data_IF_245121991737
#
_entry.id   IF_245121991737
#
_cell.length_a   1.000
_cell.length_b   1.000
_cell.length_c   1.000
_cell.angle_alpha   90.00
_cell.angle_beta   90.00
_cell.angle_gamma   90.00
#
_symmetry.space_group_name_H-M   'P 1'
#
loop_
_entity.id
_entity.type
_entity.pdbx_description
1 polymer ?
#
# COMPACT_ATOMS: atom_id res chain seq x y z
N UNK A 1 -13.19 -8.04 -17.86
CA UNK A 1 -12.99 -7.77 -16.06
C UNK A 1 -12.14 -9.14 -16.11
N UNK A 2 -10.96 -9.79 -16.07
CA UNK A 2 -10.13 -10.48 -15.52
C UNK A 2 -10.53 -10.99 -13.83
N UNK A 3 -11.34 -11.99 -13.72
CA UNK A 3 -11.30 -12.79 -12.24
C UNK A 3 -10.04 -13.41 -11.92
N UNK A 4 -9.99 -12.50 -10.48
CA UNK A 4 -8.74 -13.68 -9.76
C UNK A 4 -9.11 -14.46 -8.85
N UNK A 5 -8.78 -15.52 -8.84
CA UNK A 5 -9.07 -16.48 -7.69
C UNK A 5 -8.68 -16.27 -6.78
N UNK A 6 -9.47 -15.95 -5.17
CA UNK A 6 -8.26 -16.57 -4.02
C UNK A 6 -9.05 -17.45 -3.27
N UNK A 7 -7.90 -17.37 -1.60
CA UNK A 7 -8.32 -18.77 -0.88
C UNK A 7 -9.15 -17.64 -0.08
N UNK A 8 -10.30 -18.24 0.12
CA UNK A 8 -11.26 -18.19 1.37
C UNK A 8 -11.09 -17.16 2.55
N UNK A 9 -10.19 -18.11 3.54
CA UNK A 9 -9.17 -17.11 4.41
C UNK A 9 -8.78 -15.95 3.84
N UNK A 10 -7.66 -15.93 2.89
CA UNK A 10 -7.09 -14.45 2.12
C UNK A 10 -8.16 -13.55 2.25
N UNK A 11 -9.57 -13.86 1.36
CA UNK A 11 -10.23 -13.18 1.08
C UNK A 11 -10.93 -11.99 2.67
N UNK A 12 -10.96 -12.85 3.62
CA UNK A 12 -11.49 -12.71 4.05
C UNK A 12 -10.47 -11.61 5.14
N UNK A 13 -9.37 -11.81 5.16
CA UNK A 13 -8.32 -11.06 5.58
C UNK A 13 -8.15 -9.61 4.96
N UNK A 14 -8.51 -9.82 3.74
CA UNK A 14 -8.62 -8.73 2.85
C UNK A 14 -9.46 -7.82 3.06
N UNK A 15 -10.91 -8.15 3.17
CA UNK A 15 -12.24 -7.66 3.92
C UNK A 15 -11.77 -7.20 5.15
N UNK A 16 -11.00 -7.93 6.14
CA UNK A 16 -10.52 -7.04 7.33
C UNK A 16 -9.91 -5.97 6.79
N UNK A 17 -8.70 -5.45 6.28
CA UNK A 17 -7.88 -4.76 6.08
C UNK A 17 -8.67 -3.64 5.66
N UNK A 18 -9.48 -3.51 4.64
CA UNK A 18 -10.03 -2.37 4.34
C UNK A 18 -10.43 -1.11 5.71
N UNK A 19 -10.85 -2.28 6.49
CA UNK A 19 -11.18 -1.03 7.36
C UNK A 19 -10.39 -0.09 7.75
N UNK A 20 -9.17 -0.04 8.21
CA UNK A 20 -8.23 0.58 8.34
C UNK A 20 -7.45 1.29 7.29
N UNK A 21 -7.49 0.75 6.07
CA UNK A 21 -7.24 1.31 4.74
C UNK A 21 -8.07 2.71 4.21
N UNK A 22 -9.06 2.17 4.63
CA UNK A 22 -10.39 3.08 4.05
C UNK A 22 -10.58 3.06 2.02
N UNK A 23 -10.30 1.61 1.95
CA UNK A 23 -9.97 1.36 0.42
C UNK A 23 -11.29 -0.13 0.12
N UNK A 24 -11.56 0.01 -1.05
CA UNK A 24 -12.77 -1.34 -1.39
C UNK A 24 -11.35 -2.51 -1.39
N UNK A 25 -12.48 -3.19 -1.30
CA UNK A 25 -11.98 -4.46 -1.12
C UNK A 25 -11.24 -5.03 -2.36
N UNK A 26 -11.89 -4.43 -3.66
CA UNK A 26 -11.00 -4.91 -4.91
C UNK A 26 -9.80 -3.72 -5.09
N UNK A 27 -9.72 -2.60 -4.74
CA UNK A 27 -8.86 -1.64 -4.25
C UNK A 27 -7.80 -2.23 -3.48
N UNK A 28 -7.94 -3.15 -2.29
CA UNK A 28 -6.95 -3.44 -1.44
C UNK A 28 -6.38 -4.66 -1.63
N UNK A 29 -6.83 -5.76 -2.85
CA UNK A 29 -6.42 -6.91 -3.22
C UNK A 29 -5.08 -6.09 -4.38
N UNK A 30 -6.28 -5.14 -5.64
CA UNK A 30 -4.91 -5.03 -6.67
C UNK A 30 -4.27 -3.80 -5.70
N UNK A 31 -3.87 -3.30 -4.89
CA UNK A 31 -2.90 -2.79 -3.50
C UNK A 31 -2.01 -3.41 -3.68
N UNK A 32 -2.21 -5.20 -3.49
CA UNK A 32 -1.44 -5.85 -2.49
C UNK A 32 -0.74 -6.78 -3.63
N UNK A 33 -1.45 -7.02 -4.89
CA UNK A 33 -1.13 -7.29 -5.89
C UNK A 33 0.10 -6.47 -6.76
N UNK A 34 -0.24 -5.41 -6.91
CA UNK A 34 0.97 -4.07 -7.32
C UNK A 34 1.79 -3.89 -6.70
N UNK A 35 2.03 -4.43 -5.51
CA UNK A 35 3.13 -3.97 -4.77
C UNK A 35 3.77 -5.83 -4.29
N UNK A 36 3.14 -6.65 -4.51
CA UNK A 36 4.12 -7.88 -4.65
C UNK A 36 4.78 -7.67 -5.50
N UNK A 37 3.87 -7.63 -6.98
CA UNK A 37 5.33 -7.64 -8.38
C UNK A 37 6.02 -6.26 -8.12
N UNK A 38 5.95 -5.09 -7.67
CA UNK A 38 7.18 -4.50 -7.54
C UNK A 38 8.28 -4.74 -6.99
N UNK A 39 7.58 -5.91 -5.40
CA UNK A 39 8.76 -6.04 -4.33
C UNK A 39 9.63 -7.91 -5.61
N UNK A 40 8.83 -8.41 -6.25
CA UNK A 40 9.24 -9.26 -6.66
C UNK A 40 10.15 -8.92 -8.18
N UNK A 41 10.19 -7.75 -8.71
CA UNK A 41 11.06 -7.59 -9.88
C UNK A 41 12.16 -6.36 -9.54
N UNK A 42 11.92 -5.85 -7.82
CA UNK A 42 12.92 -5.01 -7.21
C UNK A 42 13.27 -5.20 -5.74
N UNK A 43 13.90 -6.89 -5.93
CA UNK A 43 14.25 -7.25 -5.00
C UNK A 43 14.65 -6.70 -3.53
N UNK A 44 15.54 -5.79 -4.18
CA UNK A 44 16.91 -4.88 -2.90
C UNK A 44 16.02 -3.93 -2.54
N UNK A 45 14.58 -3.63 -2.86
CA UNK A 45 14.08 -2.24 -2.24
C UNK A 45 12.83 -3.13 -1.44
N UNK A 46 12.88 -2.07 0.33
CA UNK A 46 12.10 -2.35 1.15
C UNK A 46 10.53 -1.97 0.62
N UNK A 47 9.49 -2.16 1.63
CA UNK A 47 8.36 -2.01 1.13
C UNK A 47 8.62 -0.25 1.35
N UNK A 48 8.92 0.07 1.93
CA UNK A 48 8.78 1.65 2.62
C UNK A 48 9.16 2.51 1.11
N UNK A 49 10.60 2.15 0.78
CA UNK A 49 10.91 2.65 -0.55
C UNK A 49 10.31 2.48 -1.83
N UNK A 50 9.72 1.68 -2.01
CA UNK A 50 8.82 1.02 -3.17
C UNK A 50 7.49 2.00 -2.91
N UNK A 51 7.21 2.23 -1.76
CA UNK A 51 5.64 3.40 -1.51
C UNK A 51 6.34 4.51 -2.09
N UNK A 52 7.81 4.95 -1.26
CA UNK A 52 7.99 6.08 -1.48
C UNK A 52 8.24 6.70 -3.03
N UNK A 53 8.88 5.87 -3.50
CA UNK A 53 8.79 6.07 -4.46
C UNK A 53 7.49 5.98 -5.61
N UNK A 54 6.46 5.13 -5.27
CA UNK A 54 5.14 5.43 -6.19
C UNK A 54 4.67 6.71 -5.64
N UNK A 55 4.22 7.01 -4.38
CA UNK A 55 3.80 8.08 -3.95
C UNK A 55 4.56 9.80 -4.72
N UNK A 56 5.32 9.11 -4.93
CA UNK A 56 6.33 10.34 -5.26
C UNK A 56 6.12 10.51 -6.73
N UNK A 57 5.97 9.16 -8.16
CA UNK A 57 5.78 9.27 -9.12
C UNK A 57 4.32 9.69 -9.21
N UNK A 58 3.19 9.53 -8.26
CA UNK A 58 2.33 10.02 -8.16
C UNK A 58 1.74 11.07 -8.15
N UNK A 59 2.83 12.16 -7.60
CA UNK A 59 3.24 13.51 -7.22
C UNK A 59 1.92 13.56 -5.70
N UNK A 60 2.43 12.62 -5.27
CA UNK A 60 1.86 13.34 -3.32
C UNK A 60 2.76 13.68 -3.13
N UNK A 61 2.57 14.98 -2.36
CA UNK A 61 2.86 16.00 -1.78
C UNK A 61 2.81 15.14 -0.47
N UNK A 62 4.10 15.32 0.28
CA UNK A 62 3.84 14.57 2.15
C UNK A 62 4.21 15.81 2.79
N UNK A 63 3.05 16.24 3.29
CA UNK A 63 2.80 18.01 4.61
C UNK A 63 3.94 17.08 5.34
N UNK A 64 5.11 18.49 5.81
CA UNK A 64 6.11 18.11 6.81
C UNK A 64 5.39 17.83 7.92
N UNK A 65 6.09 17.04 8.69
CA UNK A 65 5.65 16.54 9.77
C UNK A 65 5.78 17.85 11.01
N UNK A 66 4.50 18.43 11.45
CA UNK A 66 4.91 19.45 12.48
C UNK A 66 5.52 19.14 13.85
N UNK A 67 6.81 18.99 13.98
CA UNK A 67 7.73 18.25 14.92
C UNK A 67 7.54 19.43 15.54
N UNK A 68 6.69 19.39 17.09
CA UNK A 68 6.39 20.58 17.83
C UNK A 68 7.42 20.25 18.77
N UNK A 69 8.99 20.62 18.47
CA UNK A 69 10.38 20.96 19.56
C UNK A 69 10.22 22.33 19.98
N UNK A 70 9.20 22.70 20.71
CA UNK A 70 9.50 23.80 21.75
C UNK A 70 10.68 23.77 22.22
N UNK A 71 11.66 24.44 21.84
CA UNK A 71 13.26 24.12 22.51
C UNK A 71 12.80 25.15 23.67
N UNK A 72 12.94 24.91 24.94
CA UNK A 72 12.31 26.06 26.15
C UNK A 72 14.07 26.47 26.12
#
# INVERSE_FOLDING_TARGET
MGIVNIDGDLHDQVRLATKVSCRSINAQAAFWLKVGMLAETNPSLSFNEIMARELAAAGVAVPPLVTGLRVA
#
